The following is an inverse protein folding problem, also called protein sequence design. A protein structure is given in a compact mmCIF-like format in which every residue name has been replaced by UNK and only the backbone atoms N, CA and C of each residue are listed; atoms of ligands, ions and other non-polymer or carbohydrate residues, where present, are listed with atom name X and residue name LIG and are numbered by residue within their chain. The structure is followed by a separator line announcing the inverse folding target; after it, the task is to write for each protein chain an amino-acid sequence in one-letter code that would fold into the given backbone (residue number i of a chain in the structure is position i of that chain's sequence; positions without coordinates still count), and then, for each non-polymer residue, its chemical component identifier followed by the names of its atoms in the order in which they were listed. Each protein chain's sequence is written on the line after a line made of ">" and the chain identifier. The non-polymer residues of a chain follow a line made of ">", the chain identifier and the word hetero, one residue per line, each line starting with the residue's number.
data_IF_576001849500
#
_entry.id   IF_576001849500
#
_cell.length_a   1.000
_cell.length_b   1.000
_cell.length_c   1.000
_cell.angle_alpha   90.00
_cell.angle_beta   90.00
_cell.angle_gamma   90.00
#
_symmetry.space_group_name_H-M   'P 1'
#
loop_
_entity.id
_entity.type
_entity.pdbx_description
1 polymer ?
#
# COMPACT_ATOMS: atom_id res chain seq x y z
N UNK A 1 7.47 4.12 18.33
CA UNK A 1 5.93 4.64 19.56
C UNK A 1 5.53 3.49 18.60
N UNK A 2 4.62 2.22 19.45
CA UNK A 2 3.96 1.33 19.00
C UNK A 2 2.46 1.70 19.10
N UNK A 3 1.33 1.99 18.03
CA UNK A 3 0.37 1.89 18.83
C UNK A 3 -0.18 0.69 19.64
N UNK A 4 -1.38 0.89 20.52
CA UNK A 4 -1.71 -0.13 21.07
C UNK A 4 -2.63 -1.14 20.28
N UNK A 5 -2.54 -2.71 20.74
CA UNK A 5 -2.64 -3.45 19.79
C UNK A 5 -4.36 -3.57 19.78
N UNK A 6 -5.27 -3.17 20.86
CA UNK A 6 -6.76 -2.77 20.49
C UNK A 6 -6.67 -1.98 19.31
N UNK A 7 -6.46 -0.91 19.49
CA UNK A 7 -6.20 0.22 18.29
C UNK A 7 -6.20 -0.63 17.15
N UNK A 8 -5.12 -1.22 16.96
CA UNK A 8 -4.60 -1.77 15.90
C UNK A 8 -5.75 -2.81 15.20
N UNK A 9 -6.29 -3.81 16.06
CA UNK A 9 -7.28 -4.55 15.93
C UNK A 9 -8.38 -3.90 15.43
N UNK A 10 -9.19 -2.96 15.99
CA UNK A 10 -10.09 -1.91 16.06
C UNK A 10 -10.10 -1.59 14.02
N UNK A 11 -8.79 -0.79 13.51
CA UNK A 11 -8.79 -0.34 12.74
C UNK A 11 -8.27 -1.45 11.40
N UNK A 12 -7.96 -2.36 11.89
CA UNK A 12 -8.14 -3.95 10.99
C UNK A 12 -9.08 -4.24 10.37
N UNK A 13 -10.44 -4.29 11.33
CA UNK A 13 -11.71 -4.56 11.72
C UNK A 13 -12.57 -3.87 10.92
N UNK A 14 -12.40 -2.32 11.25
CA UNK A 14 -13.06 -1.24 10.35
C UNK A 14 -12.73 -1.36 8.88
N UNK A 15 -11.35 -1.59 8.15
CA UNK A 15 -10.88 -1.17 7.04
C UNK A 15 -11.56 -2.86 6.70
N UNK A 16 -11.78 -3.84 7.21
CA UNK A 16 -12.09 -5.03 6.59
C UNK A 16 -13.66 -4.74 6.18
N UNK A 17 -14.44 -4.01 7.20
CA UNK A 17 -16.30 -3.56 6.86
C UNK A 17 -16.26 -2.83 5.76
N UNK A 18 -15.04 -1.90 5.73
CA UNK A 18 -15.66 -0.72 4.41
C UNK A 18 -14.86 -1.29 3.02
N UNK A 19 -13.87 -2.23 3.12
CA UNK A 19 -13.81 -3.33 2.16
C UNK A 19 -14.84 -3.82 1.32
N UNK A 20 -15.58 -4.71 2.52
CA UNK A 20 -16.76 -5.64 2.11
C UNK A 20 -17.70 -4.55 1.90
N UNK A 21 -18.27 -3.71 2.33
CA UNK A 21 -19.18 -2.90 1.41
C UNK A 21 -18.78 -2.01 0.02
N UNK A 22 -17.69 -1.54 0.06
CA UNK A 22 -17.24 -0.80 -0.80
C UNK A 22 -17.30 -1.68 -1.79
N UNK A 23 -16.90 -3.23 -1.98
CA UNK A 23 -16.26 -4.24 -2.95
C UNK A 23 -17.93 -4.36 -3.74
N UNK A 24 -19.07 -4.49 -2.46
CA UNK A 24 -20.20 -5.24 -2.90
C UNK A 24 -20.96 -3.89 -3.77
N UNK A 25 -20.32 -2.94 -3.82
CA UNK A 25 -21.08 -1.60 -4.58
C UNK A 25 -20.32 -1.28 -5.99
N UNK A 26 -18.96 -1.52 -5.85
CA UNK A 26 -18.12 -1.68 -7.10
C UNK A 26 -17.25 -2.98 -7.08
N UNK A 27 -17.30 -3.68 -7.94
CA UNK A 27 -15.79 -4.52 -8.03
C UNK A 27 -14.56 -3.83 -8.32
N UNK A 28 -13.88 -4.51 -7.38
CA UNK A 28 -12.54 -4.09 -7.39
C UNK A 28 -11.53 -4.11 -6.19
N UNK A 29 -10.17 -4.01 -6.35
CA UNK A 29 -9.30 -4.27 -4.49
C UNK A 29 -9.73 -3.15 -3.81
N UNK A 30 -9.64 -2.91 -3.02
CA UNK A 30 -9.94 -1.64 -1.78
C UNK A 30 -8.61 -1.25 -1.96
N UNK A 31 -8.47 -0.11 -1.47
CA UNK A 31 -7.14 0.64 -1.64
C UNK A 31 -7.17 1.61 -0.21
N UNK A 32 -6.04 1.50 0.71
CA UNK A 32 -5.83 2.08 1.46
C UNK A 32 -4.44 3.09 1.73
N UNK A 33 -4.56 4.27 1.98
CA UNK A 33 -3.10 4.96 1.87
C UNK A 33 -2.48 5.13 3.05
N UNK A 34 -1.27 5.08 3.88
CA UNK A 34 -0.89 4.99 4.87
C UNK A 34 0.16 6.17 4.92
N UNK A 35 -0.01 7.29 5.22
CA UNK A 35 0.99 8.96 4.77
C UNK A 35 1.01 9.23 6.41
N UNK A 36 2.29 10.02 5.90
CA UNK A 36 3.30 10.64 7.17
C UNK A 36 4.60 10.93 6.85
N UNK A 37 5.10 12.02 7.72
CA UNK A 37 6.39 12.21 7.67
C UNK A 37 7.57 10.52 8.32
N UNK A 38 8.47 10.73 7.65
CA UNK A 38 9.82 9.57 7.92
C UNK A 38 9.96 9.54 9.67
N UNK A 39 9.93 8.25 10.11
CA UNK A 39 9.68 7.37 11.04
C UNK A 39 8.42 7.74 12.24
N UNK A 40 7.80 8.26 11.30
CA UNK A 40 6.00 8.47 11.76
C UNK A 40 5.26 7.08 11.93
N UNK A 41 5.64 5.74 11.89
CA UNK A 41 5.68 4.32 12.04
C UNK A 41 4.58 3.77 10.95
N UNK A 42 4.75 4.32 9.61
CA UNK A 42 3.94 3.94 8.63
C UNK A 42 4.17 2.21 8.57
N UNK A 43 5.51 1.94 8.24
CA UNK A 43 5.55 0.50 8.35
C UNK A 43 5.25 -0.41 9.32
N UNK A 44 5.15 0.28 10.43
CA UNK A 44 4.90 -0.49 11.89
C UNK A 44 2.99 -0.81 12.00
N UNK A 45 2.82 0.28 11.31
CA UNK A 45 1.03 0.55 11.45
C UNK A 45 0.77 -0.23 10.06
N UNK A 46 1.02 -0.17 8.50
CA UNK A 46 1.22 -1.19 7.91
C UNK A 46 1.07 -2.91 7.81
N UNK A 47 1.95 -3.34 8.61
CA UNK A 47 2.73 -4.31 8.71
C UNK A 47 1.55 -5.06 9.94
N UNK A 48 0.97 -4.20 11.05
CA UNK A 48 0.51 -4.45 11.95
C UNK A 48 -1.24 -4.43 11.56
N UNK A 49 -1.75 -4.16 10.42
CA UNK A 49 -2.52 -4.49 9.52
C UNK A 49 -3.37 -5.29 8.74
N UNK A 50 -1.96 -5.53 8.17
CA UNK A 50 -1.60 -6.41 7.05
C UNK A 50 -0.43 -7.38 7.38
N UNK A 51 -1.11 -8.76 8.40
CA UNK A 51 -0.14 -9.69 9.13
C UNK A 51 -0.07 -10.59 7.42
N UNK A 52 0.83 -11.00 7.62
CA UNK A 52 0.95 -12.29 7.00
C UNK A 52 -0.25 -13.50 6.56
N UNK A 53 -0.63 -13.84 5.62
CA UNK A 53 -2.04 -14.78 5.80
C UNK A 53 -2.78 -13.62 5.56
N UNK A 54 -2.88 -12.57 6.22
CA UNK A 54 -4.25 -11.85 6.36
C UNK A 54 -4.54 -11.33 4.43
N UNK A 55 -5.95 -10.62 4.71
CA UNK A 55 -6.70 -10.37 3.44
C UNK A 55 -5.91 -8.63 2.95
N UNK A 56 -5.38 -8.36 3.15
CA UNK A 56 -4.29 -7.26 2.84
C UNK A 56 -2.81 -7.22 2.72
N UNK A 57 -2.30 -6.73 1.40
CA UNK A 57 -1.17 -6.31 1.02
C UNK A 57 -0.63 -4.99 1.23
N UNK A 58 0.65 -5.04 1.70
CA UNK A 58 1.25 -4.06 1.77
C UNK A 58 2.12 -3.56 0.58
N UNK A 59 1.95 -2.08 -0.53
CA UNK A 59 3.36 -2.19 -0.87
C UNK A 59 3.41 -0.54 -0.91
N UNK A 60 4.95 -1.08 -0.69
CA UNK A 60 5.83 0.32 -0.18
C UNK A 60 6.27 1.70 -1.61
N UNK A 61 5.64 2.67 -1.60
CA UNK A 61 6.15 3.58 -2.85
C UNK A 61 7.62 3.33 -3.46
N UNK A 62 8.52 3.42 -2.22
CA UNK A 62 10.47 3.53 -2.15
C UNK A 62 10.23 1.73 -3.11
N UNK A 63 9.46 0.59 -3.24
CA UNK A 63 9.59 -0.40 -3.67
C UNK A 63 10.14 -0.29 -5.43
N UNK A 64 9.39 0.63 -6.35
CA UNK A 64 9.13 0.94 -7.25
C UNK A 64 9.62 2.14 -8.12
N UNK A 65 10.08 3.45 -7.00
CA UNK A 65 10.76 4.44 -7.49
C UNK A 65 12.29 4.47 -7.90
N UNK A 66 12.03 4.98 -8.92
CA UNK A 66 13.88 4.97 -9.46
C UNK A 66 14.81 6.38 -9.26
N UNK A 67 14.82 5.76 -8.51
CA UNK A 67 16.31 6.48 -7.50
C UNK A 67 15.53 7.78 -6.61
N UNK A 68 16.31 8.90 -6.63
CA UNK A 68 15.65 10.38 -5.68
C UNK A 68 15.21 11.18 -6.62
N UNK A 69 15.74 10.92 -8.09
CA UNK A 69 15.12 12.15 -8.69
C UNK A 69 13.92 11.80 -9.65
N UNK A 70 13.69 10.32 -8.96
CA UNK A 70 12.34 9.48 -9.89
C UNK A 70 10.93 9.26 -9.25
N UNK A 71 10.87 10.61 -8.65
CA UNK A 71 8.93 11.17 -7.95
C UNK A 71 8.45 11.35 -8.84
N UNK A 72 8.75 11.84 -9.93
CA UNK A 72 7.12 12.11 -11.48
C UNK A 72 6.85 11.06 -11.68
N UNK A 73 8.10 9.94 -12.05
CA UNK A 73 7.63 8.23 -12.55
C UNK A 73 6.95 7.65 -11.94
N UNK A 74 7.72 7.32 -10.32
CA UNK A 74 6.97 6.29 -9.56
C UNK A 74 5.50 7.10 -8.95
N UNK A 75 5.62 8.52 -9.11
CA UNK A 75 3.91 9.01 -8.89
C UNK A 75 2.87 8.31 -10.28
N UNK A 76 3.07 8.25 -11.65
CA UNK A 76 2.62 8.06 -12.31
C UNK A 76 2.59 6.55 -12.65
N UNK A 77 3.42 5.60 -12.10
CA UNK A 77 3.29 4.34 -11.74
C UNK A 77 2.19 4.31 -10.41
N UNK A 78 2.04 4.92 -9.53
CA UNK A 78 0.96 4.18 -8.17
C UNK A 78 -0.45 5.50 -8.86
N UNK A 79 -0.18 6.03 -9.68
CA UNK A 79 -1.34 6.37 -10.17
C UNK A 79 -2.04 4.96 -11.08
N UNK A 80 -0.93 4.51 -12.13
CA UNK A 80 -1.24 3.42 -12.90
C UNK A 80 -1.65 2.19 -12.09
N UNK A 81 -1.43 1.69 -10.99
CA UNK A 81 -1.51 0.89 -10.33
C UNK A 81 -2.22 0.84 -9.40
N UNK A 82 -3.06 2.26 -9.09
CA UNK A 82 -4.24 2.44 -8.54
C UNK A 82 -5.44 2.04 -9.37
N UNK A 83 -5.37 2.98 -10.24
CA UNK A 83 -6.38 2.74 -11.46
C UNK A 83 -7.00 0.80 -11.45
N UNK A 84 -5.92 0.30 -11.77
CA UNK A 84 -5.61 -1.24 -12.52
C UNK A 84 -6.92 -1.87 -11.04
N UNK A 85 -5.85 -1.49 -9.80
CA UNK A 85 -6.90 -1.99 -8.81
C UNK A 85 -8.12 -2.04 -8.16
N UNK A 86 -8.46 -0.69 -8.36
CA UNK A 86 -10.18 -0.11 -8.33
C UNK A 86 -10.79 -0.27 -9.56
N UNK A 87 -10.42 -0.48 -10.66
CA UNK A 87 -10.81 -1.55 -11.80
C UNK A 87 -11.14 -3.11 -11.34
N UNK A 88 -10.49 -3.71 -10.79
CA UNK A 88 -10.51 -4.62 -10.77
C UNK A 88 -9.30 -5.66 -11.91
N UNK A 89 -8.68 -4.76 -12.11
CA UNK A 89 -7.23 -5.21 -13.02
C UNK A 89 -6.32 -5.92 -12.09
N UNK A 90 -5.57 -6.57 -13.01
CA UNK A 90 -4.37 -6.94 -12.51
C UNK A 90 -3.29 -5.89 -13.44
N UNK A 91 -2.20 -5.79 -11.96
CA UNK A 91 -1.54 -4.78 -12.56
C UNK A 91 0.26 -5.85 -11.75
N UNK A 92 1.34 -4.73 -12.41
CA UNK A 92 2.46 -5.15 -11.89
C UNK A 92 3.80 -3.88 -12.01
N UNK A 93 4.64 -3.80 -11.51
CA UNK A 93 5.76 -2.97 -11.31
C UNK A 93 6.94 -3.40 -10.96
N UNK A 94 7.77 -2.90 -11.70
CA UNK A 94 9.28 -3.52 -11.66
C UNK A 94 10.06 -2.90 -10.49
N UNK A 95 10.36 -3.87 -9.58
CA UNK A 95 10.80 -3.24 -8.31
C UNK A 95 12.57 -2.34 -8.52
N UNK A 96 12.72 -1.55 -7.67
CA UNK A 96 14.03 -1.04 -7.64
C UNK A 96 15.17 -1.28 -6.93
N UNK A 97 16.45 -1.40 -7.41
CA UNK A 97 17.48 -1.49 -6.64
C UNK A 97 18.17 -0.09 -6.21
N UNK A 98 18.11 0.09 -4.72
CA UNK A 98 18.37 1.30 -4.41
C UNK A 98 19.91 1.34 -4.25
N UNK A 99 20.50 0.24 -4.00
CA UNK A 99 21.71 0.41 -4.03
C UNK A 99 22.72 0.14 -5.41
N UNK A 100 22.04 -0.55 -6.39
CA UNK A 100 22.72 -0.61 -7.66
C UNK A 100 22.44 0.55 -8.49
N UNK A 101 20.96 1.22 -8.45
CA UNK A 101 20.73 2.47 -8.89
C UNK A 101 20.38 2.06 -9.97
N UNK A 102 19.36 0.89 -10.33
CA UNK A 102 18.74 0.56 -11.19
C UNK A 102 17.72 -0.32 -11.12
N UNK A 103 16.78 -0.78 -11.93
CA UNK A 103 15.75 -2.04 -12.05
C UNK A 103 16.12 -3.25 -10.90
N UNK A 104 15.36 -4.03 -10.44
CA UNK A 104 15.68 -5.07 -10.08
C UNK A 104 15.87 -6.31 -10.78
#
# INVERSE_FOLDING_TARGET
>A
MTAPRATVSAVARALEALARTRHARRPGAPLVLIDGLSGAGKSTLAAAVAPPGGPWRVLGLDSYYPGWDGLEEGSRETARIARDLVAGRDTHYTPWDWEAGRPL
#
